data_IF_917669845573
#
_entry.id   IF_917669845573
#
_cell.length_a   1.000
_cell.length_b   1.000
_cell.length_c   1.000
_cell.angle_alpha   90.00
_cell.angle_beta   90.00
_cell.angle_gamma   90.00
#
_symmetry.space_group_name_H-M   'P 1'
#
loop_
_entity.id
_entity.type
_entity.pdbx_description
1 polymer ?
#
# COMPACT_ATOMS: atom_id res chain seq x y z
N UNK A 1 30.62 -6.59 -16.89
CA UNK A 1 30.21 -7.71 -15.34
C UNK A 1 29.83 -6.70 -13.81
N UNK A 2 28.58 -6.73 -14.14
CA UNK A 2 28.48 -5.65 -12.99
C UNK A 2 28.66 -6.57 -11.76
N UNK A 3 29.37 -5.78 -10.55
CA UNK A 3 29.59 -6.14 -9.04
C UNK A 3 28.54 -6.83 -8.53
N UNK A 4 28.36 -8.40 -8.38
CA UNK A 4 27.30 -8.55 -7.52
C UNK A 4 27.24 -8.34 -6.49
N UNK A 5 25.42 -7.71 -6.25
CA UNK A 5 24.87 -7.24 -4.94
C UNK A 5 24.63 -8.62 -3.98
N UNK A 6 25.96 -8.41 -2.97
CA UNK A 6 25.41 -9.13 -1.66
C UNK A 6 24.42 -8.88 -1.25
N UNK A 7 22.96 -10.24 -1.28
CA UNK A 7 21.46 -9.44 -0.94
C UNK A 7 21.94 -10.30 0.32
N UNK A 8 21.74 -8.64 1.65
CA UNK A 8 21.37 -9.24 2.28
C UNK A 8 19.87 -10.63 3.10
N UNK A 9 20.74 -11.70 3.21
CA UNK A 9 19.35 -12.53 3.95
C UNK A 9 18.92 -11.91 4.84
N UNK A 10 17.83 -11.48 5.12
CA UNK A 10 17.07 -10.77 6.48
C UNK A 10 17.11 -12.46 7.45
N UNK A 11 17.13 -12.25 8.21
CA UNK A 11 17.18 -13.43 9.56
C UNK A 11 15.72 -13.99 9.67
N UNK A 12 15.07 -14.75 9.43
CA UNK A 12 13.41 -15.26 9.87
C UNK A 12 13.84 -15.51 11.62
N UNK A 13 13.57 -14.33 12.60
CA UNK A 13 13.66 -14.86 13.98
C UNK A 13 12.34 -15.82 14.08
N UNK A 14 12.68 -17.05 13.88
CA UNK A 14 11.85 -18.07 14.54
C UNK A 14 11.31 -18.12 16.00
N UNK A 15 11.10 -16.88 16.45
CA UNK A 15 11.37 -16.82 18.30
C UNK A 15 9.87 -16.61 18.25
N UNK A 16 9.30 -15.54 17.28
CA UNK A 16 8.29 -14.57 17.34
C UNK A 16 6.84 -15.70 17.81
N UNK A 17 6.26 -15.30 18.58
CA UNK A 17 5.14 -16.08 18.76
C UNK A 17 4.26 -15.85 17.28
N UNK A 18 3.71 -16.97 16.54
CA UNK A 18 2.33 -16.64 15.56
C UNK A 18 1.76 -15.57 15.98
N UNK A 19 1.17 -14.37 15.70
CA UNK A 19 0.26 -13.53 15.52
C UNK A 19 -1.26 -14.16 14.99
N UNK A 20 -2.24 -14.12 15.92
CA UNK A 20 -3.22 -14.63 15.14
C UNK A 20 -4.01 -13.68 14.29
N UNK A 21 -3.98 -13.87 13.27
CA UNK A 21 -5.03 -12.48 12.16
C UNK A 21 -5.96 -13.57 11.62
N UNK A 22 -6.28 -14.60 11.90
CA UNK A 22 -7.30 -14.98 10.95
C UNK A 22 -8.66 -14.62 10.85
N UNK A 23 -9.58 -14.49 9.71
CA UNK A 23 -10.55 -14.24 9.22
C UNK A 23 -10.58 -12.49 9.96
N UNK A 24 -9.66 -11.93 9.91
CA UNK A 24 -9.38 -10.04 10.09
C UNK A 24 -9.53 -9.84 8.87
N UNK A 25 -10.06 -8.65 8.62
CA UNK A 25 -10.23 -8.12 7.09
C UNK A 25 -8.92 -7.09 7.35
N UNK A 26 -8.59 -6.74 6.36
CA UNK A 26 -7.63 -5.84 5.91
C UNK A 26 -7.73 -4.48 4.56
N UNK A 27 -8.73 -3.41 5.53
CA UNK A 27 -8.99 -2.64 4.22
C UNK A 27 -8.41 -1.02 5.16
N UNK A 28 -7.49 -1.00 5.86
CA UNK A 28 -6.45 -0.10 6.30
C UNK A 28 -5.38 -0.27 7.38
N UNK A 29 -4.45 0.53 7.14
CA UNK A 29 -3.21 0.30 8.37
C UNK A 29 -3.93 0.83 9.55
N UNK A 30 -5.07 2.07 9.60
CA UNK A 30 -5.61 2.45 10.75
C UNK A 30 -5.82 1.28 11.73
N UNK A 31 -6.09 -0.19 11.07
CA UNK A 31 -7.09 -0.86 12.44
C UNK A 31 -5.76 -2.11 12.56
N UNK A 32 -4.78 -2.20 12.23
CA UNK A 32 -3.63 -2.91 12.32
C UNK A 32 -2.57 -1.75 13.81
N UNK A 33 -1.73 -3.09 14.96
CA UNK A 33 -1.58 -2.35 15.46
C UNK A 33 0.72 -2.18 14.57
N UNK A 34 1.35 -1.86 15.12
CA UNK A 34 2.74 -1.80 14.64
C UNK A 34 3.40 -2.98 14.65
N UNK A 35 3.39 -4.16 15.57
CA UNK A 35 3.52 -5.32 15.66
C UNK A 35 3.19 -6.05 14.86
N UNK A 36 1.59 -5.85 14.36
CA UNK A 36 0.72 -6.65 13.30
C UNK A 36 1.41 -6.18 12.31
N UNK A 37 1.34 -5.17 11.51
CA UNK A 37 2.13 -4.54 10.45
C UNK A 37 3.29 -5.27 10.27
N UNK A 38 4.22 -5.13 10.98
CA UNK A 38 5.89 -5.89 11.19
C UNK A 38 5.41 -7.09 10.78
N UNK A 39 4.86 -7.93 11.73
CA UNK A 39 4.57 -9.54 11.58
C UNK A 39 4.16 -9.59 9.72
N UNK A 40 2.97 -8.96 9.51
CA UNK A 40 2.92 -8.48 7.61
C UNK A 40 3.92 -8.64 7.15
N UNK A 41 4.41 -7.46 7.34
CA UNK A 41 5.96 -7.56 6.34
C UNK A 41 7.22 -8.82 6.57
N UNK A 42 7.25 -8.90 7.46
CA UNK A 42 7.86 -10.67 7.66
C UNK A 42 7.55 -12.07 7.37
N UNK A 43 6.05 -11.98 7.18
CA UNK A 43 5.75 -13.11 6.25
C UNK A 43 5.59 -12.81 5.11
N UNK A 44 5.46 -11.12 4.65
CA UNK A 44 5.50 -10.94 3.16
C UNK A 44 7.05 -11.45 2.73
N UNK A 45 8.23 -11.85 3.20
CA UNK A 45 9.69 -11.55 3.11
C UNK A 45 9.76 -13.28 2.90
N UNK A 46 8.92 -14.20 4.30
CA UNK A 46 9.49 -15.48 4.18
C UNK A 46 8.40 -16.05 2.89
N UNK A 47 7.28 -15.75 2.17
CA UNK A 47 6.68 -16.08 1.18
C UNK A 47 7.38 -15.74 -0.13
N UNK A 48 7.94 -14.58 -0.17
CA UNK A 48 9.07 -14.31 -1.13
C UNK A 48 10.15 -14.96 -1.50
N UNK A 49 10.71 -15.44 -0.09
CA UNK A 49 11.89 -16.40 0.10
C UNK A 49 11.19 -17.73 -0.62
N UNK A 50 10.23 -18.58 0.16
CA UNK A 50 9.57 -19.79 -0.37
C UNK A 50 9.46 -19.50 -1.83
N UNK A 51 8.82 -18.64 -2.26
CA UNK A 51 8.53 -18.60 -3.71
C UNK A 51 9.84 -18.40 -4.62
N UNK A 52 11.01 -17.84 -4.36
CA UNK A 52 11.79 -17.97 -5.16
C UNK A 52 13.07 -19.27 -5.15
N UNK A 53 13.21 -20.12 -4.05
CA UNK A 53 13.24 -20.92 -3.39
C UNK A 53 12.60 -22.33 -4.17
N UNK A 54 11.67 -22.08 -5.44
CA UNK A 54 10.78 -22.84 -5.29
C UNK A 54 9.94 -23.76 -4.65
N UNK A 55 9.87 -23.52 -3.07
CA UNK A 55 9.29 -24.01 -2.53
C UNK A 55 7.72 -24.11 -2.26
N UNK A 56 7.02 -25.01 -2.64
CA UNK A 56 5.35 -25.44 -2.82
C UNK A 56 5.09 -24.58 -1.26
N UNK A 57 3.69 -23.75 -1.74
CA UNK A 57 3.20 -23.43 -0.33
C UNK A 57 1.78 -23.29 -0.21
N UNK A 58 1.32 -24.69 -0.91
CA UNK A 58 -0.20 -24.70 -1.15
C UNK A 58 -1.23 -25.04 0.10
N UNK A 59 -1.11 -24.20 0.95
CA UNK A 59 -1.47 -24.88 2.66
C UNK A 59 -3.20 -24.07 2.48
N UNK A 60 -3.35 -23.47 1.45
CA UNK A 60 -5.23 -23.05 1.29
C UNK A 60 -5.61 -23.41 0.12
N UNK A 61 -5.44 -24.82 -0.14
CA UNK A 61 -5.57 -25.60 -1.12
C UNK A 61 -7.38 -26.03 -1.08
N UNK A 62 -7.85 -25.75 -1.90
CA UNK A 62 -9.32 -25.91 -2.34
C UNK A 62 -9.76 -24.77 -1.76
N UNK A 63 -9.42 -23.63 -1.29
CA UNK A 63 -9.97 -22.64 -1.02
C UNK A 63 -10.52 -21.58 -2.53
N UNK A 64 -11.60 -20.72 -2.60
CA UNK A 64 -11.27 -20.07 -3.12
C UNK A 64 -11.39 -17.74 -2.81
N UNK A 65 -10.72 -17.62 -3.57
CA UNK A 65 -11.16 -15.59 -3.60
C UNK A 65 -11.88 -14.97 -4.64
N UNK A 66 -13.13 -14.17 -4.25
CA UNK A 66 -13.20 -13.31 -5.02
C UNK A 66 -12.59 -12.08 -5.30
N UNK A 67 -12.49 -11.96 -6.71
CA UNK A 67 -11.03 -10.70 -7.07
C UNK A 67 -12.06 -9.43 -7.95
N UNK A 68 -13.00 -8.43 -6.73
CA UNK A 68 -13.63 -7.49 -7.66
C UNK A 68 -13.06 -6.15 -8.02
N UNK A 69 -13.13 -6.05 -8.90
CA UNK A 69 -12.49 -4.53 -9.25
C UNK A 69 -13.18 -3.73 -10.46
N UNK A 70 -13.61 -2.69 -9.41
CA UNK A 70 -14.22 -1.39 -10.08
C UNK A 70 -13.45 -0.57 -11.08
N UNK A 71 -12.31 -0.25 -10.95
CA UNK A 71 -11.50 0.26 -10.96
C UNK A 71 -10.18 -0.99 -11.62
N UNK A 72 -10.34 -0.84 -13.26
CA UNK A 72 -9.08 -2.41 -13.65
C UNK A 72 -7.59 -1.72 -12.86
N UNK A 73 -6.63 -2.80 -13.35
CA UNK A 73 -5.36 -3.06 -12.73
C UNK A 73 -5.08 -4.19 -13.11
N UNK A 74 -4.11 -4.39 -13.96
CA UNK A 74 -3.05 -5.16 -14.28
C UNK A 74 -2.52 -5.79 -13.37
N UNK A 75 -1.28 -4.82 -12.32
CA UNK A 75 -0.95 -5.89 -11.64
C UNK A 75 -1.15 -5.81 -10.28
N UNK A 76 -2.63 -5.01 -9.58
CA UNK A 76 -3.34 -5.51 -8.69
C UNK A 76 -3.64 -7.28 -8.73
N UNK A 77 -4.52 -6.92 -10.15
CA UNK A 77 -4.91 -8.39 -10.38
C UNK A 77 -4.47 -9.68 -10.36
N UNK A 78 -2.94 -9.46 -10.90
CA UNK A 78 -1.99 -10.70 -11.67
C UNK A 78 -1.25 -10.87 -10.20
N UNK A 79 -1.31 -9.93 -9.20
CA UNK A 79 -0.56 -9.98 -8.15
C UNK A 79 -1.25 -10.98 -7.26
N UNK A 80 -2.78 -10.39 -6.83
CA UNK A 80 -3.58 -11.65 -6.20
C UNK A 80 -4.00 -12.56 -6.89
N UNK A 81 -3.75 -12.82 -8.17
CA UNK A 81 -4.53 -14.41 -8.50
C UNK A 81 -2.82 -15.31 -8.83
N UNK A 82 -2.21 -14.64 -8.65
CA UNK A 82 -0.49 -15.15 -8.76
C UNK A 82 -0.40 -15.80 -6.98
N UNK A 83 -0.54 -14.94 -6.19
CA UNK A 83 -0.64 -15.12 -4.79
C UNK A 83 -1.59 -16.41 -4.30
N UNK A 84 -2.51 -16.21 -4.82
CA UNK A 84 -3.70 -17.07 -4.61
C UNK A 84 -3.24 -18.39 -5.11
N UNK A 85 -2.55 -18.86 -6.60
CA UNK A 85 -2.34 -20.19 -7.00
C UNK A 85 -1.41 -20.64 -5.90
N UNK A 86 -0.51 -19.53 -5.82
CA UNK A 86 0.69 -20.07 -5.17
C UNK A 86 0.48 -20.51 -3.63
N UNK A 87 -1.10 -19.95 -3.19
CA UNK A 87 -1.62 -20.93 -1.79
C UNK A 87 -2.23 -21.53 -2.03
N UNK A 88 -2.45 -22.40 -3.24
CA UNK A 88 -3.34 -23.08 -3.73
C UNK A 88 -4.90 -23.00 -4.04
N UNK A 89 -5.25 -21.63 -3.87
CA UNK A 89 -6.65 -21.53 -3.88
C UNK A 89 -6.71 -21.43 -5.91
N UNK A 90 -8.41 -21.11 -5.50
CA UNK A 90 -8.95 -20.87 -7.13
C UNK A 90 -9.26 -19.10 -6.98
N UNK A 91 -9.36 -18.57 -8.02
CA UNK A 91 -9.69 -17.21 -8.42
C UNK A 91 -10.90 -16.91 -9.24
N UNK A 92 -11.69 -15.80 -8.74
CA UNK A 92 -12.82 -15.64 -9.38
C UNK A 92 -12.34 -13.83 -9.73
N UNK A 93 -12.23 -13.59 -10.69
CA UNK A 93 -12.31 -12.25 -11.42
C UNK A 93 -13.68 -11.63 -11.88
N UNK A 94 -14.21 -10.78 -10.93
CA UNK A 94 -15.31 -9.87 -10.95
C UNK A 94 -15.15 -8.48 -11.87
N UNK A 95 -15.16 -8.44 -13.06
CA UNK A 95 -15.32 -7.06 -13.22
C UNK A 95 -16.34 -6.25 -13.69
N UNK A 96 -16.47 -4.40 -13.64
CA UNK A 96 -17.71 -3.67 -13.90
C UNK A 96 -18.66 -3.95 -15.04
N UNK A 97 -18.06 -4.40 -16.24
CA UNK A 97 -18.91 -4.90 -17.15
C UNK A 97 -19.56 -6.36 -17.10
N UNK A 98 -18.91 -7.48 -16.05
CA UNK A 98 -19.35 -8.52 -16.26
C UNK A 98 -20.15 -8.81 -14.59
N UNK A 99 -20.28 -7.96 -13.99
CA UNK A 99 -21.04 -7.89 -12.53
C UNK A 99 -22.41 -7.18 -12.66
N UNK A 100 -23.08 -7.62 -11.66
CA UNK A 100 -24.29 -6.73 -11.52
C UNK A 100 -24.04 -5.98 -9.96
N UNK A 101 -22.97 -5.98 -9.61
CA UNK A 101 -22.01 -5.31 -8.29
C UNK A 101 -22.28 -3.33 -8.22
N UNK A 102 -23.24 -2.71 -7.57
CA UNK A 102 -23.62 -1.64 -7.37
C UNK A 102 -24.63 -1.07 -8.51
N UNK A 103 -25.05 -1.96 -9.47
CA UNK A 103 -26.43 -1.48 -10.10
C UNK A 103 -27.71 -2.24 -9.59
N UNK A 104 -27.93 -3.46 -10.19
CA UNK A 104 -28.91 -4.42 -9.82
C UNK A 104 -28.67 -5.05 -8.47
N UNK A 105 -27.87 -5.14 -7.93
CA UNK A 105 -27.53 -5.38 -6.85
C UNK A 105 -27.10 -4.87 -5.39
N UNK A 106 -27.41 -4.86 -4.32
CA UNK A 106 -26.91 -3.89 -3.62
C UNK A 106 -25.32 -4.68 -2.99
N UNK A 107 -24.34 -3.67 -2.78
CA UNK A 107 -22.85 -4.28 -1.91
C UNK A 107 -23.10 -4.96 -0.98
N UNK A 108 -24.24 -4.78 -0.06
CA UNK A 108 -25.06 -5.80 0.85
C UNK A 108 -25.22 -6.87 0.46
N UNK A 109 -25.67 -7.50 -0.33
CA UNK A 109 -26.53 -8.46 -0.78
C UNK A 109 -24.80 -9.35 -1.39
N UNK A 110 -24.64 -8.53 -2.47
CA UNK A 110 -22.95 -9.19 -2.99
C UNK A 110 -22.53 -9.70 -1.67
N UNK A 111 -22.26 -9.02 -0.72
CA UNK A 111 -21.29 -9.51 0.63
C UNK A 111 -21.49 -11.03 0.80
N UNK A 112 -22.93 -10.72 0.87
CA UNK A 112 -23.68 -12.21 1.36
C UNK A 112 -23.44 -13.40 0.61
N UNK A 113 -23.95 -13.22 -0.73
CA UNK A 113 -23.83 -14.05 -2.18
C UNK A 113 -22.49 -14.57 -2.23
N UNK A 114 -21.32 -13.50 -1.77
CA UNK A 114 -19.65 -13.96 -1.82
C UNK A 114 -19.44 -15.33 -1.44
N UNK A 115 -19.99 -14.12 0.11
CA UNK A 115 -19.19 -15.03 1.44
C UNK A 115 -20.48 -16.57 1.91
N UNK A 116 -20.92 -17.12 0.98
CA UNK A 116 -21.60 -18.07 0.45
C UNK A 116 -20.83 -19.11 -0.58
N UNK A 117 -19.92 -18.25 -1.26
CA UNK A 117 -18.49 -19.19 -2.30
C UNK A 117 -17.54 -19.01 -1.94
N UNK A 118 -16.94 -18.05 -1.03
CA UNK A 118 -15.81 -17.62 -0.98
C UNK A 118 -15.34 -17.54 0.30
N UNK A 119 -14.02 -17.70 0.42
CA UNK A 119 -12.88 -18.25 1.76
C UNK A 119 -12.62 -16.77 1.92
N UNK A 120 -12.48 -15.72 1.03
CA UNK A 120 -12.15 -14.16 1.20
C UNK A 120 -12.46 -13.37 -0.01
N UNK A 121 -12.78 -11.72 0.00
CA UNK A 121 -12.89 -11.13 -0.81
C UNK A 121 -11.65 -10.03 -0.94
N UNK A 122 -11.22 -9.63 -2.40
CA UNK A 122 -10.45 -8.62 -2.28
C UNK A 122 -11.71 -7.37 -3.15
N UNK A 123 -11.12 -6.62 -3.25
CA UNK A 123 -11.90 -5.30 -3.47
C UNK A 123 -11.12 -3.86 -3.71
N UNK A 124 -11.36 -3.77 -5.42
CA UNK A 124 -10.20 -2.53 -6.41
C UNK A 124 -11.30 -1.67 -6.61
N UNK A 125 -11.38 -0.49 -6.08
CA UNK A 125 -12.59 0.65 -6.87
C UNK A 125 -12.30 1.68 -6.44
N UNK A 126 -13.72 2.47 -6.00
CA UNK A 126 -13.89 3.60 -5.97
C UNK A 126 -13.43 4.06 -3.97
N UNK A 127 -14.71 4.16 -3.53
CA UNK A 127 -14.74 4.76 -1.84
C UNK A 127 -14.68 3.91 -0.97
N UNK A 128 -13.89 4.03 -0.41
CA UNK A 128 -13.61 3.37 1.45
C UNK A 128 -14.75 2.80 2.05
N UNK A 129 -16.22 3.16 1.47
CA UNK A 129 -17.46 3.22 2.16
C UNK A 129 -17.89 1.65 1.27
N UNK A 130 -17.44 1.59 0.47
CA UNK A 130 -17.75 0.61 -0.78
C UNK A 130 -17.05 -0.94 0.04
N UNK A 131 -15.84 -0.95 0.50
CA UNK A 131 -14.99 -2.12 0.81
C UNK A 131 -15.19 -2.08 2.32
N UNK A 132 -15.44 -1.50 3.47
CA UNK A 132 -16.15 -1.55 4.17
C UNK A 132 -17.53 -2.08 4.56
N UNK A 133 -18.47 -1.35 3.52
CA UNK A 133 -20.09 -2.16 3.18
C UNK A 133 -19.43 -3.63 3.13
N UNK A 134 -18.62 -4.23 2.31
CA UNK A 134 -18.60 -5.26 2.07
C UNK A 134 -17.82 -6.12 3.45
N UNK A 135 -17.25 -5.69 3.83
CA UNK A 135 -16.42 -6.31 5.29
C UNK A 135 -17.47 -6.19 5.93
N UNK A 136 -18.10 -5.62 6.43
CA UNK A 136 -19.03 -5.30 7.44
C UNK A 136 -20.55 -6.46 7.62
N UNK A 137 -20.95 -7.27 5.85
CA UNK A 137 -21.92 -8.22 5.95
C UNK A 137 -21.16 -8.96 5.09
N UNK A 138 -20.13 -9.61 4.66
CA UNK A 138 -19.19 -10.82 3.93
C UNK A 138 -19.37 -11.81 4.96
N UNK A 139 -19.11 -11.14 6.10
CA UNK A 139 -18.82 -12.92 7.32
C UNK A 139 -17.02 -13.53 6.97
N UNK A 140 -16.40 -12.95 5.78
CA UNK A 140 -15.06 -13.74 5.29
C UNK A 140 -14.16 -12.53 5.28
N UNK A 141 -12.56 -13.00 5.37
CA UNK A 141 -11.80 -11.64 5.07
C UNK A 141 -12.52 -10.73 3.58
N UNK A 142 -12.09 -9.59 4.19
CA UNK A 142 -12.19 -8.69 2.98
C UNK A 142 -10.80 -7.88 2.63
N UNK A 143 -10.42 -7.66 1.56
CA UNK A 143 -9.16 -7.10 1.23
C UNK A 143 -8.77 -5.76 0.71
N UNK A 144 -8.84 -4.52 0.84
CA UNK A 144 -8.45 -3.39 0.28
C UNK A 144 -7.47 -3.61 -0.66
N UNK A 145 -7.68 -3.52 -2.15
CA UNK A 145 -6.86 -3.95 -3.34
C UNK A 145 -6.26 -2.22 -3.67
N UNK A 146 -6.90 -1.17 -3.27
CA UNK A 146 -7.11 0.22 -3.59
C UNK A 146 -8.54 0.64 -3.73
N UNK A 147 -8.60 1.70 -2.87
CA UNK A 147 -9.48 2.83 -2.65
C UNK A 147 -9.34 3.87 -2.95
N UNK A 148 -10.29 5.16 -2.75
CA UNK A 148 -9.22 6.72 -3.33
C UNK A 148 -8.73 7.19 -1.94
N UNK A 149 -8.85 6.54 -0.92
CA UNK A 149 -8.76 6.78 0.54
C UNK A 149 -7.36 6.14 0.91
N UNK A 150 -7.20 4.98 0.93
CA UNK A 150 -6.49 4.08 1.17
C UNK A 150 -6.18 2.69 -0.22
N UNK A 151 -4.44 2.33 0.26
CA UNK A 151 -4.00 1.39 -0.40
C UNK A 151 -3.35 0.53 0.46
N UNK A 152 -3.76 -0.67 1.31
CA UNK A 152 -2.46 -0.73 2.45
C UNK A 152 -1.90 -2.11 1.96
N UNK A 153 -2.02 -2.53 1.25
CA UNK A 153 -1.45 -3.56 0.28
C UNK A 153 -0.23 -3.39 -0.20
N UNK A 154 -0.29 -2.23 -0.72
CA UNK A 154 0.75 -1.31 -1.35
C UNK A 154 2.06 -1.34 -0.36
N UNK A 155 1.21 -0.87 0.79
CA UNK A 155 2.37 0.00 1.96
C UNK A 155 3.24 -1.53 2.61
N UNK A 156 2.30 -2.38 2.39
CA UNK A 156 3.39 -3.69 2.71
C UNK A 156 4.51 -4.38 1.72
N UNK A 157 4.45 -3.83 0.89
CA UNK A 157 4.87 -4.28 -0.51
C UNK A 157 6.51 -2.91 -0.84
N UNK A 158 6.20 -1.44 -0.32
CA UNK A 158 7.31 -0.74 -0.22
C UNK A 158 7.90 -0.96 1.36
N UNK A 159 7.22 -0.99 2.39
CA UNK A 159 7.76 -1.48 3.96
C UNK A 159 8.76 -2.53 3.77
N UNK A 160 8.14 -3.82 2.86
CA UNK A 160 9.30 -4.83 2.59
C UNK A 160 10.51 -4.44 2.17
N UNK A 161 9.84 -3.58 0.48
CA UNK A 161 11.33 -2.82 -0.36
C UNK A 161 12.46 -2.22 0.39
N UNK A 162 11.93 -1.34 1.10
CA UNK A 162 12.72 -0.71 2.09
C UNK A 162 13.70 -0.89 3.54
N UNK A 163 13.12 -2.41 3.80
CA UNK A 163 13.39 -3.12 4.72
C UNK A 163 14.69 -4.07 4.06
N UNK A 164 14.50 -4.81 2.69
CA UNK A 164 15.51 -5.05 1.91
C UNK A 164 16.45 -4.39 1.57
N UNK A 165 16.49 -2.98 1.29
CA UNK A 165 17.26 -2.28 1.26
C UNK A 165 18.27 -1.85 2.68
N UNK A 166 17.38 -1.36 3.56
CA UNK A 166 17.87 -0.39 4.27
C UNK A 166 18.17 -1.55 6.01
N UNK A 167 17.38 -2.37 6.06
CA UNK A 167 17.66 -3.71 6.81
C UNK A 167 16.81 -3.41 8.26
N UNK A 168 16.42 -1.79 7.98
CA UNK A 168 15.02 -1.86 9.06
C UNK A 168 13.92 -0.70 8.88
N UNK A 169 13.15 -0.55 9.29
CA UNK A 169 12.34 1.19 8.80
C UNK A 169 12.62 1.94 9.65
N UNK A 170 12.41 1.73 11.06
CA UNK A 170 12.54 2.79 12.02
C UNK A 170 13.75 3.79 11.95
N UNK A 171 13.73 5.89 11.85
CA UNK A 171 14.27 6.55 11.51
C UNK A 171 14.93 6.73 10.14
N UNK A 172 13.96 5.77 8.90
CA UNK A 172 14.02 6.12 8.10
C UNK A 172 13.25 7.29 7.55
N UNK A 173 14.36 8.52 7.03
CA UNK A 173 13.51 9.53 6.24
C UNK A 173 12.97 9.32 5.12
N UNK A 174 11.61 9.87 4.78
CA UNK A 174 10.93 9.07 4.08
C UNK A 174 9.81 10.42 3.29
N UNK A 175 10.00 10.72 2.20
CA UNK A 175 9.65 11.84 1.30
C UNK A 175 8.58 11.33 0.22
N UNK A 176 7.16 11.97 0.21
CA UNK A 176 6.88 12.22 -0.38
C UNK A 176 6.59 12.81 -1.48
N UNK A 177 6.37 12.81 -2.83
CA UNK A 177 6.48 14.44 -3.37
C UNK A 177 5.24 14.12 -4.57
N UNK A 178 4.43 14.78 -4.10
CA UNK A 178 3.32 15.13 -5.38
C UNK A 178 1.66 15.21 -4.50
N UNK A 179 0.75 14.43 -5.54
CA UNK A 179 -0.16 14.95 -4.51
C UNK A 179 -0.73 13.79 -3.26
N UNK A 180 -0.56 14.47 -2.12
CA UNK A 180 -0.45 13.78 -0.77
C UNK A 180 -2.08 13.87 -0.67
N UNK A 181 -2.99 13.96 -1.41
CA UNK A 181 -4.53 13.89 -0.18
C UNK A 181 -5.11 12.51 -0.54
N UNK A 182 -4.65 11.59 -1.46
CA UNK A 182 -5.49 10.37 -1.50
C UNK A 182 -4.46 9.00 -0.88
N UNK A 183 -4.97 8.13 -1.67
CA UNK A 183 -4.71 6.91 -0.99
C UNK A 183 -3.11 6.61 -0.83
N UNK A 184 -2.27 6.93 -1.82
CA UNK A 184 -0.43 6.66 -1.50
C UNK A 184 -0.46 7.61 -0.25
N UNK A 185 -0.39 8.83 -0.52
CA UNK A 185 -0.56 10.02 0.21
C UNK A 185 -0.72 9.45 2.37
N UNK A 186 -1.87 9.53 2.42
CA UNK A 186 -2.66 8.48 3.43
C UNK A 186 -2.18 7.61 3.68
N UNK A 187 -1.80 6.48 3.36
CA UNK A 187 -1.22 4.83 3.72
C UNK A 187 -0.17 5.12 4.02
N UNK A 188 0.74 5.90 2.75
CA UNK A 188 2.05 5.84 3.34
C UNK A 188 2.61 6.55 4.92
N UNK A 189 1.72 7.92 4.76
CA UNK A 189 1.64 8.34 6.41
C UNK A 189 1.24 7.53 7.41
N UNK A 190 0.25 6.94 7.39
CA UNK A 190 -0.02 5.96 8.26
C UNK A 190 0.77 4.57 8.50
N UNK A 191 1.64 4.56 7.54
CA UNK A 191 2.62 3.52 7.58
C UNK A 191 3.60 4.22 8.46
N UNK A 192 4.15 5.04 7.80
CA UNK A 192 5.20 5.52 8.54
C UNK A 192 5.26 6.15 10.11
N UNK A 193 4.48 6.76 10.07
CA UNK A 193 3.72 7.19 11.66
C UNK A 193 3.59 6.03 12.31
N UNK A 194 3.07 4.83 12.01
CA UNK A 194 3.23 3.43 13.05
C UNK A 194 4.48 2.42 12.83
N UNK A 195 5.24 2.81 11.97
CA UNK A 195 6.58 1.94 11.96
C UNK A 195 8.16 2.86 12.51
N UNK A 196 7.69 3.79 12.71
CA UNK A 196 8.56 4.52 13.47
C UNK A 196 9.29 5.51 12.30
N UNK A 197 8.95 5.57 10.84
CA UNK A 197 9.64 6.47 9.76
C UNK A 197 9.38 7.91 9.57
N UNK A 198 9.98 8.49 9.61
CA UNK A 198 9.67 10.34 9.62
C UNK A 198 9.26 10.34 8.15
N UNK A 199 8.19 10.62 8.24
CA UNK A 199 7.24 11.47 6.84
C UNK A 199 7.21 12.48 6.64
N UNK A 200 7.88 12.83 5.33
CA UNK A 200 7.55 14.24 4.12
C UNK A 200 6.60 14.30 3.61
N UNK A 201 5.66 15.03 3.67
CA UNK A 201 4.63 15.56 2.74
C UNK A 201 5.20 16.59 1.62
N UNK A 202 5.99 16.42 0.70
CA UNK A 202 6.92 17.55 -0.41
C UNK A 202 5.45 17.88 -1.27
N UNK A 203 4.75 19.05 -0.92
CA UNK A 203 3.40 19.36 -2.10
C UNK A 203 3.29 20.71 -1.84
N UNK A 204 2.27 21.47 -3.05
CA UNK A 204 1.73 22.46 -2.70
C UNK A 204 0.95 22.51 -1.24
N UNK A 205 0.46 23.47 -0.56
CA UNK A 205 -0.54 23.27 0.63
C UNK A 205 -1.76 22.67 0.25
N UNK A 206 -2.85 22.88 -0.56
CA UNK A 206 -3.98 22.63 -0.99
C UNK A 206 -3.63 20.95 -1.33
N UNK A 207 -2.75 20.14 -1.72
CA UNK A 207 -2.23 18.97 -2.11
C UNK A 207 -1.84 18.45 -0.46
N UNK A 208 -1.58 18.83 0.20
CA UNK A 208 -2.06 18.00 1.74
C UNK A 208 -2.78 16.82 2.25
N UNK A 209 -2.32 16.01 3.06
CA UNK A 209 -3.35 15.21 3.45
C UNK A 209 -4.52 15.73 4.23
N UNK A 210 -5.76 15.24 4.27
CA UNK A 210 -6.24 15.71 5.45
C UNK A 210 -6.03 16.03 7.08
N UNK A 211 -6.29 17.19 7.38
CA UNK A 211 -5.91 17.46 8.46
C UNK A 211 -6.62 16.54 10.09
N UNK A 212 -7.56 15.64 9.99
CA UNK A 212 -8.00 14.80 10.71
C UNK A 212 -6.91 14.04 10.65
N UNK A 213 -6.65 13.01 9.31
CA UNK A 213 -5.15 12.44 9.34
C UNK A 213 -3.99 12.93 10.17
N UNK A 214 -3.59 13.65 9.58
CA UNK A 214 -2.45 14.17 9.79
C UNK A 214 -2.28 14.29 11.49
N UNK A 215 -3.16 14.77 12.11
CA UNK A 215 -3.55 14.80 13.82
C UNK A 215 -3.41 13.37 14.43
N UNK A 216 -4.06 12.18 13.64
CA UNK A 216 -4.08 11.23 14.20
C UNK A 216 -2.96 10.28 13.53
N UNK A 217 -2.11 10.79 13.04
CA UNK A 217 -0.89 9.73 12.38
C UNK A 217 0.32 10.75 13.37
N UNK A 218 0.44 12.10 13.99
CA UNK A 218 0.94 12.37 14.55
C UNK A 218 0.91 12.21 15.83
N UNK A 219 -0.12 11.54 16.90
CA UNK A 219 -0.04 10.47 18.13
C UNK A 219 0.80 8.98 18.04
N UNK A 220 0.26 8.42 16.70
CA UNK A 220 1.60 7.31 16.47
C UNK A 220 2.42 7.46 16.25
N UNK A 221 3.26 8.77 15.98
CA UNK A 221 4.24 9.46 15.53
C UNK A 221 5.00 9.27 17.03
N UNK A 222 4.07 10.16 17.60
CA UNK A 222 4.89 10.48 19.45
C UNK A 222 4.99 8.69 20.21
N UNK A 223 4.46 7.81 19.47
CA UNK A 223 4.37 6.72 20.55
C UNK A 223 5.36 5.94 19.69
N UNK A 224 5.88 5.97 18.22
CA UNK A 224 6.92 5.32 17.47
C UNK A 224 8.43 5.90 17.58
N UNK A 225 8.55 6.67 17.85
CA UNK A 225 9.06 7.77 17.42
C UNK A 225 9.35 8.63 16.31
N UNK A 226 8.34 8.82 15.51
CA UNK A 226 8.28 9.20 14.27
C UNK A 226 8.23 10.61 14.28
N UNK A 227 8.46 11.33 13.13
CA UNK A 227 8.04 12.96 12.86
C UNK A 227 7.05 12.44 11.64
N UNK A 228 5.52 13.66 11.62
CA UNK A 228 5.54 14.27 10.58
C UNK A 228 5.29 15.36 10.12
N UNK A 229 5.91 15.72 8.80
CA UNK A 229 6.52 16.84 8.43
C UNK A 229 5.54 17.27 7.01
N UNK A 230 4.83 18.22 6.77
CA UNK A 230 4.33 19.36 5.63
C UNK A 230 4.74 20.29 5.37
N UNK A 231 5.19 20.39 3.82
CA UNK A 231 6.53 21.88 3.66
C UNK A 231 5.88 21.45 2.28
N UNK A 232 6.18 22.39 1.72
CA UNK A 232 6.20 23.32 -0.16
C UNK A 232 7.50 23.61 -0.41
N UNK A 233 8.34 23.69 0.46
CA UNK A 233 9.93 23.89 -0.16
C UNK A 233 10.28 22.46 -0.18
N UNK A 234 11.11 22.15 -1.53
CA UNK A 234 11.23 20.98 -2.04
C UNK A 234 12.58 20.74 -1.42
N UNK A 235 13.48 21.97 -1.32
CA UNK A 235 14.77 21.97 -0.56
C UNK A 235 15.09 21.15 0.70
N UNK A 236 13.69 21.51 1.64
CA UNK A 236 13.53 21.28 2.66
C UNK A 236 13.35 19.68 3.11
N UNK A 237 12.31 19.36 2.03
CA UNK A 237 11.63 18.30 2.10
C UNK A 237 12.47 17.06 2.12
N UNK A 238 13.23 17.11 0.54
CA UNK A 238 14.25 16.51 0.35
C UNK A 238 15.75 16.66 1.07
N UNK A 239 16.09 17.29 1.92
CA UNK A 239 17.37 17.28 2.48
C UNK A 239 17.42 15.80 3.29
N UNK A 240 18.42 15.01 2.80
CA UNK A 240 19.01 13.92 4.29
C UNK A 240 17.91 12.79 4.24
N UNK A 241 16.79 12.85 2.71
CA UNK A 241 16.31 11.79 2.77
C UNK A 241 16.94 10.33 2.65
N UNK A 242 16.40 9.54 3.29
CA UNK A 242 16.72 8.20 2.60
C UNK A 242 15.73 7.57 1.96
N UNK A 243 14.49 7.91 1.32
CA UNK A 243 13.45 6.96 0.32
C UNK A 243 12.90 8.77 0.00
N UNK A 244 12.60 8.76 -1.73
CA UNK A 244 12.21 9.72 -2.47
C UNK A 244 10.72 8.83 -2.89
N UNK A 245 9.55 9.16 -2.58
CA UNK A 245 8.61 8.43 -3.37
C UNK A 245 7.68 9.43 -3.99
N UNK A 246 7.19 8.97 -5.19
CA UNK A 246 6.35 9.80 -5.85
C UNK A 246 5.00 8.87 -6.52
N UNK A 247 4.07 9.29 -6.83
CA UNK A 247 2.89 8.81 -7.73
C UNK A 247 2.38 9.53 -8.97
N UNK A 248 1.49 9.07 -9.80
CA UNK A 248 0.67 9.92 -10.50
C UNK A 248 -0.06 10.74 -10.50
N UNK A 249 -0.04 11.73 -10.75
CA UNK A 249 -0.23 13.56 -10.33
C UNK A 249 -2.33 13.30 -10.66
N UNK A 250 -2.73 12.32 -11.45
CA UNK A 250 -4.00 12.75 -11.86
C UNK A 250 -4.59 10.97 -11.42
N UNK A 251 -4.67 10.74 -10.38
CA UNK A 251 -5.72 9.96 -9.86
C UNK A 251 -6.98 8.89 -11.27
N UNK A 252 -6.80 7.57 -11.10
CA UNK A 252 -8.19 6.93 -11.97
C UNK A 252 -9.25 6.95 -11.62
N UNK A 253 -10.01 7.97 -12.46
CA UNK A 253 -11.28 8.24 -12.56
C UNK A 253 -11.26 9.74 -12.52
N UNK A 254 -10.48 10.49 -11.96
CA UNK A 254 -10.64 11.69 -12.13
C UNK A 254 -10.52 12.39 -13.72
N UNK A 255 -11.28 13.45 -13.73
CA UNK A 255 -11.85 14.13 -15.38
C UNK A 255 -9.87 14.54 -15.99
N UNK A 256 -10.22 14.72 -17.27
CA UNK A 256 -9.31 15.04 -17.91
C UNK A 256 -8.99 16.23 -17.70
N UNK A 257 -9.71 16.98 -17.56
CA UNK A 257 -9.44 19.02 -17.20
C UNK A 257 -8.85 19.03 -16.26
N UNK A 258 -8.39 18.09 -15.24
CA UNK A 258 -7.47 18.39 -13.92
C UNK A 258 -6.63 18.51 -14.34
N UNK A 259 -6.03 17.93 -15.56
CA UNK A 259 -4.32 17.26 -15.64
C UNK A 259 -3.58 18.70 -16.32
N UNK A 260 -4.13 19.56 -16.91
CA UNK A 260 -3.86 20.99 -16.81
C UNK A 260 -3.22 21.84 -15.59
N UNK A 261 -4.03 21.49 -14.47
CA UNK A 261 -3.72 22.77 -13.43
C UNK A 261 -2.75 21.87 -12.38
N UNK A 262 -3.00 20.54 -12.64
CA UNK A 262 -2.26 19.25 -11.98
C UNK A 262 -0.85 19.61 -12.08
N UNK A 263 -0.47 19.49 -13.67
CA UNK A 263 1.32 19.85 -14.46
C UNK A 263 0.96 21.28 -13.55
N UNK A 264 0.51 22.42 -14.16
CA UNK A 264 0.98 23.80 -13.50
C UNK A 264 1.50 23.16 -11.81
N UNK A 265 0.73 22.61 -11.23
CA UNK A 265 0.80 22.91 -9.74
C UNK A 265 2.29 21.99 -8.99
N UNK A 266 2.60 20.80 -9.71
CA UNK A 266 3.20 19.65 -9.27
C UNK A 266 4.17 19.49 -10.49
N UNK A 267 4.54 20.63 -11.25
CA UNK A 267 5.17 20.73 -11.87
C UNK A 267 6.87 20.75 -10.81
N UNK A 268 7.09 21.80 -9.97
CA UNK A 268 8.04 22.26 -9.20
C UNK A 268 8.33 21.05 -7.98
N UNK A 269 7.12 20.17 -7.64
CA UNK A 269 7.31 18.86 -7.68
C UNK A 269 7.37 17.31 -8.04
N UNK A 270 8.26 17.93 -8.80
CA UNK A 270 8.82 16.64 -9.82
C UNK A 270 10.26 16.21 -8.90
N UNK A 271 9.98 14.99 -8.75
CA UNK A 271 11.74 14.34 -8.52
C UNK A 271 12.54 14.77 -9.75
N UNK A 272 13.53 15.76 -9.57
CA UNK A 272 14.89 15.97 -10.50
C UNK A 272 15.87 15.16 -9.76
N UNK A 273 16.69 15.69 -10.36
CA UNK A 273 18.47 14.84 -10.11
C UNK A 273 19.02 15.64 -9.39
N UNK A 274 18.64 17.11 -9.02
CA UNK A 274 18.54 17.83 -7.81
C UNK A 274 17.96 17.82 -6.86
N UNK A 275 16.57 17.29 -6.53
CA UNK A 275 15.84 16.74 -5.61
C UNK A 275 16.78 15.38 -5.23
N UNK A 276 17.21 14.67 -5.71
CA UNK A 276 17.56 13.52 -5.45
C UNK A 276 19.12 13.78 -4.83
N UNK A 277 20.40 14.66 -5.45
CA UNK A 277 21.12 14.98 -4.91
C UNK A 277 21.15 15.68 -3.45
N UNK A 278 19.90 16.18 -3.28
CA UNK A 278 19.81 17.23 -1.72
C UNK A 278 19.23 15.73 -0.64
N UNK A 279 19.11 14.62 -1.07
CA UNK A 279 19.30 13.31 -0.30
C UNK A 279 20.27 12.99 -0.09
N UNK A 280 20.46 11.87 1.25
CA UNK A 280 21.66 11.18 1.39
C UNK A 280 21.90 10.38 0.21
N UNK A 281 23.14 10.21 -0.38
CA UNK A 281 24.22 9.11 -1.23
C UNK A 281 23.38 7.78 -1.53
N UNK A 282 23.02 7.13 -0.13
CA UNK A 282 22.13 6.13 -0.04
C UNK A 282 20.98 5.91 -0.76
N UNK A 283 20.33 7.17 -0.83
CA UNK A 283 18.73 7.33 -0.64
C UNK A 283 18.35 6.91 -2.24
N UNK A 284 17.11 6.24 -2.05
CA UNK A 284 16.52 5.38 -3.12
C UNK A 284 15.20 5.98 -3.46
N UNK A 285 15.09 5.92 -4.97
CA UNK A 285 13.78 6.70 -5.45
C UNK A 285 12.59 5.52 -5.89
N UNK A 286 11.67 5.41 -5.38
CA UNK A 286 10.61 4.35 -5.08
C UNK A 286 9.55 5.50 -5.97
N UNK A 287 8.60 4.67 -6.61
CA UNK A 287 7.51 5.00 -7.75
C UNK A 287 6.33 3.68 -7.89
N UNK A 288 5.27 4.19 -6.98
CA UNK A 288 3.96 3.22 -7.42
C UNK A 288 3.56 3.17 -8.60
N UNK A 289 4.09 3.84 -9.93
CA UNK A 289 3.46 3.32 -11.25
C UNK A 289 5.11 3.10 -11.98
N UNK A 290 5.55 2.10 -12.45
CA UNK A 290 7.08 1.87 -13.13
C UNK A 290 6.36 1.91 -15.04
N UNK A 291 7.24 2.67 -15.73
CA UNK A 291 7.40 2.76 -16.91
C UNK A 291 9.14 2.26 -16.63
N UNK A 292 9.17 1.15 -17.49
CA UNK A 292 10.67 0.98 -17.52
C UNK A 292 10.39 1.26 -18.93
#
# INVERSE_FOLDING_TARGET
MLPGFARLRIPIDRRKTPMNLKGRDFLTLLDYTPEEIAYLVDLAAELKAKKKAGVLHDVLRGKNVALIFEKTSTRTRCSFEVAAHDLGMGTTYLDPTGSQIGKKESIKDTARVLAGMYEGIEYRGFGQEIVEELAKYSKVPVWNGLTNEYHPTQMLADMLTIKEEFGHLKGIKFVYMGDARYNMGNSLMIASAKMGMDFVACAPKKYFPNAELVAQCEEYAKESGATITLTEDVKEGTKDADVIYTDVWVSMGEPDSVWEERIHDLTPYRVTKEAMANAKDTAVFLLSLIHI
#
